data_IF_226632832813
#
_entry.id   IF_226632832813
#
_cell.length_a   1.000
_cell.length_b   1.000
_cell.length_c   1.000
_cell.angle_alpha   90.00
_cell.angle_beta   90.00
_cell.angle_gamma   90.00
#
_symmetry.space_group_name_H-M   'P 1'
#
loop_
_entity.id
_entity.type
_entity.pdbx_description
1 polymer ?
#
# COMPACT_ATOMS: atom_id res chain seq x y z
N UNK A 1 16.16 -31.97 -0.75
CA UNK A 1 14.24 -31.93 -2.44
C UNK A 1 13.77 -30.86 -2.27
N UNK A 2 13.94 -30.13 -3.62
CA UNK A 2 12.94 -28.85 -3.68
C UNK A 2 11.51 -28.95 -3.71
N UNK A 3 10.41 -28.42 -2.88
CA UNK A 3 9.16 -28.84 -3.18
C UNK A 3 8.35 -27.45 -4.07
N UNK A 4 9.28 -26.88 -4.78
CA UNK A 4 8.46 -26.05 -5.63
C UNK A 4 8.73 -24.92 -4.73
N UNK A 5 8.30 -24.81 -3.04
CA UNK A 5 7.53 -23.73 -2.48
C UNK A 5 8.54 -23.46 -1.51
N UNK A 6 8.86 -21.71 -1.37
CA UNK A 6 9.57 -20.93 -0.33
C UNK A 6 8.42 -21.47 0.76
N UNK A 7 9.41 -21.96 2.01
CA UNK A 7 8.76 -21.75 3.22
C UNK A 7 8.98 -20.31 3.90
N UNK A 8 8.07 -20.04 4.52
CA UNK A 8 8.66 -18.93 5.61
C UNK A 8 10.24 -18.61 6.36
N UNK A 9 10.54 -19.50 6.72
CA UNK A 9 12.48 -20.02 7.15
C UNK A 9 12.74 -19.90 6.51
N UNK A 10 12.83 -20.42 5.01
CA UNK A 10 13.48 -20.09 4.07
C UNK A 10 13.75 -18.89 3.71
N UNK A 11 12.20 -18.18 3.72
CA UNK A 11 12.47 -16.97 2.91
C UNK A 11 12.93 -15.55 4.32
N UNK A 12 12.69 -15.97 5.82
CA UNK A 12 13.69 -15.54 6.46
C UNK A 12 14.80 -15.46 6.62
N UNK A 13 15.08 -16.80 6.20
CA UNK A 13 16.97 -16.78 6.28
C UNK A 13 17.54 -15.68 4.81
N UNK A 14 16.39 -15.99 4.03
CA UNK A 14 16.58 -15.05 2.45
C UNK A 14 16.78 -13.26 2.85
N UNK A 15 15.70 -12.74 4.01
CA UNK A 15 15.93 -11.49 3.97
C UNK A 15 16.74 -11.64 5.16
N UNK A 16 17.40 -11.99 6.06
CA UNK A 16 18.19 -12.10 6.98
C UNK A 16 20.10 -11.94 6.17
N UNK A 17 20.09 -12.92 5.17
CA UNK A 17 21.27 -13.61 5.37
C UNK A 17 21.95 -12.81 4.09
N UNK A 18 21.29 -12.49 2.91
CA UNK A 18 21.16 -12.37 1.69
C UNK A 18 20.75 -10.39 1.69
N UNK A 19 20.27 -10.10 2.32
CA UNK A 19 19.73 -8.53 2.62
C UNK A 19 20.53 -7.99 3.62
N UNK A 20 20.56 -8.95 4.70
CA UNK A 20 21.47 -8.37 6.06
C UNK A 20 20.58 -7.29 6.80
N UNK A 21 19.16 -8.05 6.52
CA UNK A 21 18.40 -6.95 7.61
C UNK A 21 18.19 -8.16 8.64
N UNK A 22 18.19 -6.77 9.66
CA UNK A 22 18.45 -7.01 11.41
C UNK A 22 17.22 -8.44 11.66
N UNK A 23 17.00 -9.48 12.28
CA UNK A 23 16.39 -10.60 12.38
C UNK A 23 15.31 -9.86 12.99
N UNK A 24 15.43 -9.18 14.23
CA UNK A 24 13.99 -8.34 14.72
C UNK A 24 13.16 -7.71 14.11
N UNK A 25 13.17 -7.30 12.78
CA UNK A 25 12.93 -6.42 12.23
C UNK A 25 12.14 -7.41 11.14
N UNK A 26 12.93 -8.60 10.31
CA UNK A 26 12.16 -9.53 9.67
C UNK A 26 11.50 -10.43 10.64
N UNK A 27 11.51 -10.46 11.51
CA UNK A 27 10.56 -11.58 12.20
C UNK A 27 9.34 -10.76 12.36
N UNK A 28 9.14 -9.62 12.84
CA UNK A 28 7.93 -8.46 13.02
C UNK A 28 8.05 -8.33 11.47
N UNK A 29 8.29 -8.03 10.67
CA UNK A 29 7.46 -7.74 9.51
C UNK A 29 7.04 -9.26 8.65
N UNK A 30 7.73 -10.65 8.68
CA UNK A 30 7.51 -11.54 7.91
C UNK A 30 5.70 -12.19 7.70
N UNK A 31 5.37 -11.97 9.17
CA UNK A 31 4.10 -12.65 8.96
C UNK A 31 3.57 -11.80 8.09
N UNK A 32 3.45 -9.94 8.10
CA UNK A 32 2.27 -9.08 7.02
C UNK A 32 3.40 -9.34 5.96
N UNK A 33 4.55 -10.09 5.82
CA UNK A 33 4.93 -9.90 4.20
C UNK A 33 4.33 -11.43 3.60
N UNK A 34 4.33 -12.55 4.59
CA UNK A 34 4.22 -13.63 3.92
C UNK A 34 2.05 -13.74 3.86
N UNK A 35 1.93 -13.37 4.81
CA UNK A 35 0.40 -13.19 4.44
C UNK A 35 -0.24 -12.53 3.07
N UNK A 36 0.78 -11.36 3.24
CA UNK A 36 0.38 -10.75 1.72
C UNK A 36 0.90 -11.03 0.56
N UNK A 37 1.96 -11.84 0.09
CA UNK A 37 2.20 -12.63 -0.65
C UNK A 37 1.30 -14.07 -0.97
N UNK A 38 0.59 -14.69 -0.01
CA UNK A 38 -0.20 -15.41 -0.34
C UNK A 38 -1.71 -15.31 -0.18
N UNK A 39 -1.95 -13.81 -0.08
CA UNK A 39 -3.65 -13.81 -0.28
C UNK A 39 -4.18 -14.46 1.19
N UNK A 40 -3.24 -14.34 2.50
CA UNK A 40 -4.13 -14.90 3.67
C UNK A 40 -4.17 -16.38 3.61
N UNK A 41 -2.97 -16.55 3.24
CA UNK A 41 -2.76 -18.05 2.89
C UNK A 41 -3.52 -19.59 1.97
N UNK A 42 -4.22 -19.08 0.93
CA UNK A 42 -5.06 -19.22 0.07
C UNK A 42 -3.84 -19.66 -1.41
N UNK A 43 -3.03 -19.03 -1.28
CA UNK A 43 -1.37 -19.66 -2.24
C UNK A 43 -0.62 -19.90 -1.45
N UNK A 44 0.18 -20.61 -1.90
CA UNK A 44 1.97 -21.10 -1.86
C UNK A 44 3.20 -20.27 -2.71
N UNK A 45 3.70 -19.42 -1.38
CA UNK A 45 4.63 -19.20 -1.86
C UNK A 45 5.74 -20.01 -2.84
N UNK A 46 5.68 -19.93 -4.16
CA UNK A 46 6.20 -21.06 -5.24
C UNK A 46 7.33 -19.83 -6.17
N UNK A 47 8.16 -20.17 -6.45
CA UNK A 47 9.11 -19.60 -7.68
C UNK A 47 8.12 -18.42 -8.56
N UNK A 48 7.44 -18.79 -9.03
CA UNK A 48 6.50 -18.01 -10.11
C UNK A 48 5.72 -17.19 -9.12
N UNK A 49 5.31 -16.96 -7.78
CA UNK A 49 4.92 -16.13 -7.50
C UNK A 49 5.86 -15.71 -6.82
N UNK A 50 6.98 -15.85 -6.07
CA UNK A 50 7.92 -14.95 -6.10
C UNK A 50 8.30 -14.04 -7.10
N UNK A 51 8.49 -14.44 -8.16
CA UNK A 51 8.92 -13.80 -9.65
C UNK A 51 8.34 -12.73 -9.35
N UNK A 52 6.67 -12.87 -9.77
CA UNK A 52 5.65 -11.91 -10.13
C UNK A 52 5.41 -11.02 -9.02
N UNK A 53 5.79 -11.35 -7.58
CA UNK A 53 5.92 -10.16 -6.54
C UNK A 53 7.47 -9.44 -6.86
N UNK A 54 8.30 -10.10 -7.24
CA UNK A 54 9.98 -9.37 -7.42
C UNK A 54 9.40 -8.34 -9.04
N UNK A 55 8.79 -8.78 -9.66
CA UNK A 55 8.44 -8.19 -10.98
C UNK A 55 7.83 -6.70 -10.84
N UNK A 56 6.78 -7.05 -10.03
CA UNK A 56 6.29 -5.75 -9.76
C UNK A 56 6.76 -5.02 -8.27
N UNK A 57 7.45 -4.99 -7.66
CA UNK A 57 8.49 -4.55 -6.96
C UNK A 57 9.35 -3.84 -8.17
N UNK A 58 9.68 -4.04 -8.69
CA UNK A 58 10.65 -3.11 -10.10
C UNK A 58 9.89 -2.42 -10.88
N UNK A 59 8.84 -3.05 -11.29
CA UNK A 59 7.55 -2.37 -12.82
C UNK A 59 6.03 -1.43 -12.04
N UNK A 60 6.43 -2.00 -10.19
CA UNK A 60 4.85 -1.17 -9.92
C UNK A 60 5.22 0.27 -9.78
N UNK A 61 4.28 0.75 -10.68
CA UNK A 61 3.64 2.53 -10.68
C UNK A 61 3.00 2.90 -9.42
N UNK A 62 2.07 2.17 -8.84
CA UNK A 62 1.27 2.41 -7.95
C UNK A 62 1.66 1.16 -6.42
N UNK A 63 1.62 1.52 -5.54
CA UNK A 63 1.70 0.74 -3.96
C UNK A 63 0.34 -0.07 -3.87
N UNK A 64 -0.16 -0.95 -4.84
CA UNK A 64 -1.17 -1.67 -4.46
C UNK A 64 -1.30 -3.05 -5.01
N UNK A 65 0.50 -3.02 -5.12
CA UNK A 65 0.74 -4.67 -5.26
C UNK A 65 1.18 -5.46 -4.47
N UNK A 66 1.26 -7.19 -4.37
CA UNK A 66 1.63 -7.44 -3.65
C UNK A 66 3.38 -7.50 -3.26
N UNK A 67 3.95 -6.75 -4.30
CA UNK A 67 5.16 -6.91 -4.61
C UNK A 67 5.90 -5.82 -3.57
N UNK A 68 4.97 -4.36 -2.91
CA UNK A 68 5.49 -3.49 -2.09
C UNK A 68 5.37 -4.21 -0.79
N UNK A 69 5.20 -5.13 -0.88
CA UNK A 69 5.90 -5.92 0.78
C UNK A 69 6.85 -6.63 0.88
N UNK A 70 7.48 -7.05 -0.32
CA UNK A 70 8.62 -7.86 -0.76
C UNK A 70 9.89 -7.84 -0.02
N UNK A 71 10.29 -6.33 0.40
CA UNK A 71 11.20 -5.83 1.54
C UNK A 71 11.04 -5.19 2.71
N UNK A 72 9.65 -4.96 3.07
CA UNK A 72 9.02 -4.70 4.05
C UNK A 72 9.04 -3.04 4.17
N UNK A 73 9.78 -2.86 3.60
CA UNK A 73 9.25 -0.65 3.44
C UNK A 73 8.32 -0.47 2.57
N UNK A 74 7.12 -0.89 3.42
CA UNK A 74 6.13 0.00 3.50
C UNK A 74 6.18 1.43 4.17
N UNK A 75 6.83 2.29 3.38
CA UNK A 75 6.61 3.92 3.78
C UNK A 75 5.09 3.63 3.49
N UNK A 76 4.42 4.14 4.45
CA UNK A 76 2.80 4.44 4.39
C UNK A 76 3.38 5.69 3.17
N UNK A 77 2.98 6.08 2.08
CA UNK A 77 2.98 7.21 1.13
C UNK A 77 1.54 7.76 1.80
N UNK A 78 2.08 8.23 2.62
CA UNK A 78 0.63 9.42 2.49
C UNK A 78 -0.06 9.29 1.40
N UNK A 79 -1.05 8.86 1.73
CA UNK A 79 -1.63 9.20 0.42
C UNK A 79 -1.97 10.21 0.58
N UNK A 80 -1.35 11.66 0.00
CA UNK A 80 -1.52 13.03 -0.59
C UNK A 80 -2.42 12.57 -1.74
N UNK A 81 -3.83 12.35 -1.22
CA UNK A 81 -4.87 12.37 -2.39
C UNK A 81 -4.80 13.73 -2.91
N UNK A 82 -4.80 13.90 -4.38
CA UNK A 82 -4.02 15.39 -4.58
C UNK A 82 -5.87 16.21 -4.07
N UNK A 83 -6.81 15.36 -4.16
CA UNK A 83 -8.17 16.28 -4.02
C UNK A 83 -8.75 15.26 -2.57
N UNK A 84 -8.43 15.59 -1.14
CA UNK A 84 -9.40 14.63 -0.37
C UNK A 84 -10.63 14.95 -0.64
N UNK A 85 -11.86 14.02 -0.28
CA UNK A 85 -13.22 14.05 -0.36
C UNK A 85 -13.60 14.76 0.97
N UNK A 86 -14.40 15.54 0.99
CA UNK A 86 -14.59 16.21 2.08
C UNK A 86 -15.92 16.25 2.27
N UNK A 87 -16.84 15.11 3.76
CA UNK A 87 -17.49 14.92 4.00
C UNK A 87 -18.30 15.97 4.99
N UNK A 88 -17.68 17.13 5.37
CA UNK A 88 -18.25 17.63 6.36
C UNK A 88 -18.99 18.41 6.11
N UNK A 89 -19.86 19.03 5.00
CA UNK A 89 -21.00 19.20 4.16
C UNK A 89 -21.93 18.64 4.21
N UNK A 90 -22.21 17.06 4.66
CA UNK A 90 -23.28 16.34 4.72
C UNK A 90 -23.85 16.58 6.03
N UNK A 91 -22.82 17.34 6.89
CA UNK A 91 -23.30 17.25 8.08
C UNK A 91 -23.68 19.24 9.11
N UNK A 92 -23.72 19.77 7.73
CA UNK A 92 -22.99 20.87 7.71
C UNK A 92 -24.91 21.50 8.49
N UNK A 93 -24.72 22.78 9.10
CA UNK A 93 -26.42 23.20 9.12
C UNK A 93 -26.67 24.00 7.78
N UNK A 94 -27.79 24.21 7.40
CA UNK A 94 -28.73 24.58 6.52
C UNK A 94 -27.87 26.22 6.29
N UNK A 95 -27.93 27.08 7.78
CA UNK A 95 -27.71 28.19 7.51
C UNK A 95 -26.00 28.44 6.98
N UNK A 96 -24.66 27.77 7.61
CA UNK A 96 -23.53 27.12 7.19
C UNK A 96 -23.36 26.91 5.70
N UNK A 97 -24.22 26.47 5.18
CA UNK A 97 -24.11 26.03 3.82
C UNK A 97 -23.68 27.50 2.63
N UNK A 98 -22.48 27.47 1.90
CA UNK A 98 -22.22 28.45 1.20
C UNK A 98 -22.63 28.29 -0.44
N UNK A 99 -23.65 29.14 -1.03
CA UNK A 99 -23.85 29.03 -2.02
C UNK A 99 -23.00 28.97 -3.33
N UNK A 100 -23.24 27.92 -4.39
CA UNK A 100 -22.33 27.36 -5.43
C UNK A 100 -22.55 29.00 -6.43
N UNK A 101 -21.07 29.56 -6.48
CA UNK A 101 -21.07 30.97 -7.66
C UNK A 101 -20.21 30.19 -8.33
N UNK A 102 -20.41 30.38 -9.47
CA UNK A 102 -19.43 30.02 -11.00
C UNK A 102 -18.50 30.64 -11.23
N UNK A 103 -18.68 31.99 -11.36
CA UNK A 103 -18.04 33.48 -11.93
C UNK A 103 -16.57 33.43 -10.30
N UNK A 104 -17.10 33.46 -9.17
CA UNK A 104 -16.30 33.47 -7.71
C UNK A 104 -15.54 32.15 -7.49
N UNK A 105 -15.94 31.40 -8.10
CA UNK A 105 -15.25 30.49 -7.96
C UNK A 105 -13.63 29.69 -9.34
N UNK A 106 -13.96 30.41 -10.50
CA UNK A 106 -13.21 29.87 -11.37
C UNK A 106 -12.14 31.41 -11.65
N UNK A 107 -11.71 32.03 -10.25
CA UNK A 107 -10.97 33.50 -10.30
C UNK A 107 -10.70 33.33 -8.72
N UNK A 108 -10.92 32.81 -7.87
CA UNK A 108 -10.26 32.98 -6.51
C UNK A 108 -10.37 31.66 -5.58
N UNK A 109 -10.78 30.47 -5.58
CA UNK A 109 -11.44 29.24 -5.07
C UNK A 109 -10.10 28.85 -4.60
N UNK A 110 -9.61 28.71 -3.20
CA UNK A 110 -9.22 28.04 -2.16
C UNK A 110 -9.09 26.96 -2.12
N UNK A 111 -10.18 26.29 -3.03
CA UNK A 111 -10.60 24.73 -2.47
C UNK A 111 -9.89 23.66 -3.08
N UNK A 112 -9.62 23.12 -1.91
CA UNK A 112 -8.07 22.11 -2.04
C UNK A 112 -8.75 20.57 -1.65
N UNK A 113 -10.59 20.49 -2.24
CA UNK A 113 -11.60 19.14 -1.77
C UNK A 113 -12.23 19.23 -2.12
N UNK A 114 -12.81 17.88 -2.73
CA UNK A 114 -14.44 17.85 -3.59
C UNK A 114 -15.21 18.03 -2.52
N UNK A 115 -15.82 18.58 -2.24
CA UNK A 115 -17.10 18.54 -1.47
C UNK A 115 -18.25 18.07 -2.18
N UNK A 116 -18.98 16.88 -1.41
CA UNK A 116 -20.09 16.13 -1.37
C UNK A 116 -20.89 16.49 -0.74
#
# INVERSE_FOLDING_TARGET
MSSGTISREELRAFYTMFLGIDFRVVNETLEAIHKAMTDGGRHKITYDLFKLCFANFLLGKYPNGPGQYLFGICSPQTLECSFPIDYSALNTHPDDLEPYDPDKDKSQSNRRSVIV
#
